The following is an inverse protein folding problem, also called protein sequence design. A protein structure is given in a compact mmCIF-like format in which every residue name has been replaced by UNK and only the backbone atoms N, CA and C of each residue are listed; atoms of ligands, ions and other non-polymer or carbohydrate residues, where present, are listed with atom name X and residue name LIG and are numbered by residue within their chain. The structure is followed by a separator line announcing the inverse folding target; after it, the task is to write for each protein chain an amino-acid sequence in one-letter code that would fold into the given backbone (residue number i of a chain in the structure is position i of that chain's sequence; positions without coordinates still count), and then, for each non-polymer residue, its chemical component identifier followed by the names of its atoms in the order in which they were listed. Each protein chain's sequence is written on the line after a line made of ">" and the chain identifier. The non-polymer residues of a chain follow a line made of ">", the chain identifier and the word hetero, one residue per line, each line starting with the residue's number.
data_IF_048061645640
#
_entry.id   IF_048061645640
#
_cell.length_a   1.000
_cell.length_b   1.000
_cell.length_c   1.000
_cell.angle_alpha   90.00
_cell.angle_beta   90.00
_cell.angle_gamma   90.00
#
_symmetry.space_group_name_H-M   'P 1'
#
loop_
_entity.id
_entity.type
_entity.pdbx_description
1 polymer ?
#
# COMPACT_ATOMS: atom_id res chain seq x y z
N UNK A 1 -9.57 -0.75 -19.41
CA UNK A 1 -8.34 -0.57 -18.54
C UNK A 1 -7.14 -0.31 -19.54
N UNK A 2 -6.68 0.96 -19.98
CA UNK A 2 -5.89 1.36 -20.93
C UNK A 2 -4.13 0.96 -20.40
N UNK A 3 -4.35 1.75 -18.82
CA UNK A 3 -2.90 1.47 -17.92
C UNK A 3 -2.89 0.44 -17.28
N UNK A 4 -3.64 -0.99 -17.33
CA UNK A 4 -3.28 -2.23 -16.74
C UNK A 4 -3.00 -3.41 -17.02
N UNK A 5 -1.88 -3.94 -16.29
CA UNK A 5 -0.76 -5.19 -17.54
C UNK A 5 -1.38 -6.34 -16.50
N UNK A 6 -2.18 -6.80 -17.30
CA UNK A 6 -2.81 -8.61 -16.49
C UNK A 6 -1.66 -9.52 -16.38
N UNK A 7 -1.34 -10.24 -15.45
CA UNK A 7 -0.71 -11.00 -15.59
C UNK A 7 -1.28 -12.45 -15.99
N UNK A 8 -0.14 -13.23 -17.04
CA UNK A 8 -0.78 -15.11 -17.50
C UNK A 8 -0.10 -15.90 -16.57
N UNK A 9 -0.09 -16.83 -16.94
CA UNK A 9 0.49 -18.29 -16.67
C UNK A 9 1.97 -17.53 -16.60
N UNK A 10 2.60 -17.52 -18.02
CA UNK A 10 4.13 -17.43 -18.61
C UNK A 10 4.71 -16.11 -18.24
N UNK A 11 3.66 -14.86 -17.53
CA UNK A 11 4.43 -14.05 -17.11
C UNK A 11 4.91 -14.42 -15.80
N UNK A 12 4.01 -14.81 -14.92
CA UNK A 12 4.65 -15.77 -13.43
C UNK A 12 5.59 -16.98 -13.38
N UNK A 13 5.43 -17.85 -14.67
CA UNK A 13 6.45 -18.75 -14.50
C UNK A 13 8.15 -18.14 -15.05
N UNK A 14 8.20 -16.66 -15.69
CA UNK A 14 9.07 -16.06 -16.35
C UNK A 14 9.99 -15.64 -15.06
N UNK A 15 9.67 -15.37 -13.89
CA UNK A 15 9.80 -14.96 -12.58
C UNK A 15 9.88 -15.92 -11.88
N UNK A 16 9.57 -17.16 -11.58
CA UNK A 16 9.76 -18.29 -10.98
C UNK A 16 10.76 -19.27 -11.14
N UNK A 17 11.74 -19.32 -10.37
CA UNK A 17 13.26 -20.35 -10.48
C UNK A 17 12.65 -21.76 -9.98
N UNK A 18 11.78 -22.65 -10.93
CA UNK A 18 11.45 -23.50 -10.59
C UNK A 18 12.72 -24.62 -10.36
N UNK A 19 12.79 -25.49 -9.14
CA UNK A 19 13.48 -25.62 -9.01
C UNK A 19 12.99 -27.61 -8.50
N UNK A 20 13.77 -28.87 -9.07
CA UNK A 20 13.66 -30.50 -8.34
C UNK A 20 13.57 -30.12 -6.48
N UNK A 21 12.28 -31.20 -6.54
CA UNK A 21 12.06 -31.03 -5.11
C UNK A 21 11.78 -30.05 -4.55
N UNK A 22 11.41 -29.05 -4.74
CA UNK A 22 10.81 -27.96 -4.23
C UNK A 22 9.58 -27.23 -5.25
N UNK A 23 8.56 -26.68 -4.34
CA UNK A 23 7.64 -25.72 -5.11
C UNK A 23 7.69 -24.20 -4.64
N UNK A 24 7.55 -23.64 -5.82
CA UNK A 24 7.31 -22.06 -5.48
C UNK A 24 6.21 -21.49 -5.18
N UNK A 25 6.33 -20.55 -4.59
CA UNK A 25 4.75 -20.06 -4.60
C UNK A 25 4.28 -19.38 -6.12
N UNK A 26 5.40 -19.23 -6.97
CA UNK A 26 4.72 -18.90 -8.32
C UNK A 26 4.76 -20.05 -9.14
N UNK A 27 4.35 -21.26 -8.57
CA UNK A 27 3.63 -22.51 -8.96
C UNK A 27 2.26 -22.80 -8.75
N UNK A 28 1.45 -22.05 -7.84
CA UNK A 28 0.53 -22.46 -7.05
C UNK A 28 0.24 -20.92 -7.12
N UNK A 29 0.25 -19.86 -7.16
CA UNK A 29 -0.52 -18.60 -7.00
C UNK A 29 -1.65 -19.01 -8.29
N UNK A 30 -2.78 -18.03 -8.18
CA UNK A 30 -3.85 -18.39 -9.34
C UNK A 30 -3.43 -16.43 -10.21
N UNK A 31 -3.59 -17.20 -11.22
CA UNK A 31 -4.19 -16.43 -12.42
C UNK A 31 -5.25 -16.05 -13.10
N UNK A 32 -5.42 -15.01 -14.00
CA UNK A 32 -7.04 -15.05 -14.88
C UNK A 32 -6.25 -15.90 -16.53
N UNK A 33 -7.57 -16.41 -16.60
CA UNK A 33 -6.76 -17.23 -18.03
C UNK A 33 -7.31 -16.16 -19.28
N UNK A 34 -7.76 -15.51 -19.11
CA UNK A 34 -8.45 -14.28 -19.54
C UNK A 34 -8.37 -13.16 -19.46
N UNK A 35 -8.18 -12.06 -19.51
CA UNK A 35 -8.34 -10.88 -19.47
C UNK A 35 -9.79 -9.95 -19.86
N UNK A 36 -10.51 -10.27 -20.56
CA UNK A 36 -11.62 -9.75 -21.68
C UNK A 36 -12.84 -10.20 -20.65
N UNK A 37 -12.83 -11.00 -19.77
CA UNK A 37 -13.92 -11.15 -18.59
C UNK A 37 -13.09 -10.98 -17.18
N UNK A 38 -11.95 -10.49 -16.68
CA UNK A 38 -11.87 -10.56 -15.61
C UNK A 38 -12.64 -9.96 -14.35
N UNK A 39 -13.12 -9.42 -14.45
CA UNK A 39 -14.31 -9.29 -13.42
C UNK A 39 -15.01 -10.80 -12.78
N UNK A 40 -15.64 -11.22 -14.06
CA UNK A 40 -16.34 -12.28 -13.71
C UNK A 40 -15.08 -13.64 -13.22
N UNK A 41 -14.44 -13.81 -13.84
CA UNK A 41 -12.78 -14.74 -13.44
C UNK A 41 -12.60 -14.30 -11.69
N UNK A 42 -12.46 -13.05 -11.72
CA UNK A 42 -12.43 -12.78 -10.09
C UNK A 42 -13.50 -12.81 -9.33
N UNK A 43 -14.37 -12.77 -9.44
CA UNK A 43 -15.67 -13.36 -8.70
C UNK A 43 -15.67 -14.75 -8.49
N UNK A 44 -15.67 -15.40 -9.43
CA UNK A 44 -15.46 -17.14 -9.26
C UNK A 44 -14.61 -17.68 -9.13
N UNK A 45 -12.82 -16.66 -8.74
CA UNK A 45 -12.22 -16.93 -7.86
C UNK A 45 -12.39 -17.88 -6.73
N UNK A 46 -11.94 -19.19 -6.45
CA UNK A 46 -11.47 -19.32 -4.55
C UNK A 46 -10.24 -18.91 -4.18
N UNK A 47 -9.43 -17.53 -4.58
CA UNK A 47 -8.51 -16.84 -4.17
C UNK A 47 -9.19 -16.12 -2.98
N UNK A 48 -8.95 -15.90 -1.53
CA UNK A 48 -9.00 -14.78 -0.60
C UNK A 48 -8.56 -13.62 -1.11
N UNK A 49 -7.31 -13.61 -1.38
CA UNK A 49 -7.05 -12.29 -1.65
C UNK A 49 -6.67 -12.23 -3.67
N UNK A 50 -5.92 -10.80 -3.67
CA UNK A 50 -5.72 -10.42 -4.97
C UNK A 50 -4.41 -9.39 -4.95
N UNK A 51 -3.39 -10.23 -5.82
CA UNK A 51 -2.04 -8.98 -5.49
C UNK A 51 -1.92 -8.21 -6.62
N UNK A 52 -1.97 -7.42 -6.62
CA UNK A 52 -1.62 -5.85 -7.84
C UNK A 52 -0.43 -5.23 -7.31
N UNK A 53 -0.04 -4.40 -8.71
CA UNK A 53 1.08 -3.41 -8.18
C UNK A 53 0.76 -2.07 -8.37
N UNK A 54 1.37 -1.22 -8.00
CA UNK A 54 1.01 0.37 -8.31
C UNK A 54 2.40 1.13 -8.94
N UNK A 55 3.18 0.50 -9.33
CA UNK A 55 4.88 1.14 -9.42
C UNK A 55 4.76 2.63 -10.03
N UNK A 56 4.59 3.52 -9.46
CA UNK A 56 4.47 4.60 -10.11
C UNK A 56 4.94 5.79 -8.76
N UNK A 57 5.91 7.12 -9.76
CA UNK A 57 6.65 7.83 -8.27
C UNK A 57 5.89 9.22 -8.48
N UNK A 58 4.99 9.08 -9.55
CA UNK A 58 4.26 10.88 -9.91
C UNK A 58 3.44 11.22 -8.74
N UNK A 59 2.74 10.57 -7.84
CA UNK A 59 2.40 11.16 -6.36
C UNK A 59 3.54 11.73 -5.62
N UNK A 60 5.04 10.99 -5.54
CA UNK A 60 6.13 11.37 -4.50
C UNK A 60 6.52 12.91 -5.33
N UNK A 61 6.76 13.03 -6.75
CA UNK A 61 7.46 14.25 -7.29
C UNK A 61 6.21 15.16 -7.28
N UNK A 62 5.10 14.86 -6.82
CA UNK A 62 3.96 15.94 -6.83
C UNK A 62 4.02 16.60 -5.46
N UNK A 63 4.94 15.96 -4.59
CA UNK A 63 5.05 16.50 -3.55
C UNK A 63 6.42 16.97 -3.36
N UNK A 64 7.33 16.98 -4.31
CA UNK A 64 8.76 17.32 -4.48
C UNK A 64 9.87 16.48 -3.86
N UNK A 65 9.49 15.09 -3.83
CA UNK A 65 10.17 13.97 -3.27
C UNK A 65 10.93 13.30 -5.00
N UNK A 66 11.99 12.24 -4.36
CA UNK A 66 13.08 12.17 -5.24
C UNK A 66 12.38 10.86 -5.65
N UNK A 67 12.10 10.27 -6.95
CA UNK A 67 11.16 9.70 -7.75
C UNK A 67 12.31 8.08 -7.60
N UNK A 68 11.24 7.03 -7.40
CA UNK A 68 12.17 6.07 -7.63
C UNK A 68 11.12 4.95 -6.91
N UNK A 69 10.48 5.09 -6.12
CA UNK A 69 8.80 3.95 -5.34
C UNK A 69 8.28 2.96 -6.65
N UNK A 70 8.13 3.24 -7.68
CA UNK A 70 7.84 2.35 -9.16
C UNK A 70 8.92 1.39 -9.16
N UNK A 71 10.10 1.56 -9.02
CA UNK A 71 10.89 0.80 -9.21
C UNK A 71 10.92 -1.13 -8.11
N UNK A 72 10.42 -0.72 -7.27
CA UNK A 72 9.97 -2.11 -5.92
C UNK A 72 9.42 -3.10 -6.53
N UNK A 73 8.16 -3.19 -7.47
CA UNK A 73 7.50 -4.43 -7.54
C UNK A 73 7.96 -5.25 -8.70
N UNK A 74 8.85 -5.08 -9.31
CA UNK A 74 9.35 -6.68 -10.10
C UNK A 74 10.52 -7.13 -8.79
N UNK A 75 11.03 -6.42 -8.43
CA UNK A 75 12.03 -6.94 -7.49
C UNK A 75 11.04 -7.74 -6.53
N UNK A 76 9.96 -7.32 -5.61
CA UNK A 76 9.30 -7.74 -5.08
C UNK A 76 8.58 -8.95 -5.92
N UNK A 77 8.27 -9.07 -6.67
CA UNK A 77 7.64 -9.98 -7.29
C UNK A 77 8.48 -11.19 -7.79
N UNK A 78 9.75 -10.95 -7.91
CA UNK A 78 11.18 -12.00 -8.34
C UNK A 78 11.60 -12.32 -6.65
N UNK A 79 11.02 -11.90 -5.41
CA UNK A 79 11.48 -12.28 -4.56
C UNK A 79 10.32 -13.20 -4.09
N UNK A 80 9.14 -12.66 -3.71
CA UNK A 80 8.21 -13.68 -3.05
C UNK A 80 7.16 -14.49 -4.16
N UNK A 81 7.38 -14.64 -5.75
CA UNK A 81 7.00 -15.47 -6.27
C UNK A 81 8.36 -16.81 -6.08
N UNK A 82 9.49 -16.64 -5.65
CA UNK A 82 10.27 -17.96 -5.38
C UNK A 82 10.31 -18.21 -4.08
N UNK A 83 9.61 -17.65 -2.79
CA UNK A 83 9.12 -17.95 -1.55
C UNK A 83 8.91 -19.66 -1.55
N UNK A 84 9.27 -20.82 -1.09
CA UNK A 84 8.90 -22.11 -0.50
C UNK A 84 7.61 -22.07 -0.56
N UNK A 85 6.56 -22.77 -1.44
CA UNK A 85 5.35 -23.42 -0.79
C UNK A 85 5.69 -24.58 0.15
N UNK A 86 4.78 -24.53 1.58
CA UNK A 86 4.98 -25.55 2.47
C UNK A 86 3.65 -25.15 3.20
N UNK A 87 3.69 -26.30 4.61
CA UNK A 87 2.36 -25.93 4.91
C UNK A 87 1.92 -24.92 5.56
N UNK A 88 3.20 -24.25 6.01
CA UNK A 88 3.15 -22.63 6.91
C UNK A 88 2.83 -21.45 5.59
N UNK A 89 2.60 -21.89 3.93
CA UNK A 89 2.21 -20.84 3.32
C UNK A 89 2.42 -21.63 1.89
N UNK A 90 0.80 -21.62 1.33
CA UNK A 90 0.48 -22.45 0.17
C UNK A 90 0.42 -21.61 -1.04
N UNK A 91 0.50 -20.36 -0.87
CA UNK A 91 0.30 -19.63 -1.85
C UNK A 91 -0.77 -19.65 -3.03
N UNK A 92 -2.07 -20.49 -2.69
CA UNK A 92 -3.40 -21.23 -3.41
C UNK A 92 -4.01 -20.28 -2.89
N UNK A 93 -4.11 -19.44 -1.84
CA UNK A 93 -5.22 -18.15 -1.43
C UNK A 93 -5.26 -16.80 -2.62
N UNK A 94 -3.87 -16.58 -3.31
CA UNK A 94 -3.47 -15.57 -4.11
C UNK A 94 -4.03 -15.95 -5.29
N UNK A 95 -5.04 -14.78 -5.98
CA UNK A 95 -4.47 -14.65 -7.38
C UNK A 95 -3.72 -13.38 -7.64
N UNK A 96 -2.52 -13.41 -8.07
CA UNK A 96 -1.61 -12.32 -8.71
C UNK A 96 -2.42 -11.61 -10.19
N UNK A 97 -2.94 -10.41 -10.09
CA UNK A 97 -4.26 -9.85 -11.08
C UNK A 97 -2.82 -9.41 -12.04
N UNK A 98 -1.93 -8.22 -11.85
CA UNK A 98 -1.06 -7.57 -12.15
C UNK A 98 -1.00 -6.26 -11.45
N UNK A 99 -0.30 -5.55 -12.67
CA UNK A 99 0.08 -3.79 -12.00
C UNK A 99 -0.31 -3.05 -13.42
N UNK A 100 -0.45 -1.81 -12.67
CA UNK A 100 -0.56 -0.62 -13.38
C UNK A 100 0.49 -0.02 -14.02
N UNK A 101 0.34 0.62 -15.23
CA UNK A 101 1.24 1.08 -15.70
C UNK A 101 1.21 2.62 -16.20
N UNK A 102 1.99 3.87 -15.79
CA UNK A 102 1.90 5.15 -15.86
C UNK A 102 2.67 5.58 -16.62
N UNK A 103 3.53 4.95 -17.08
CA UNK A 103 4.88 5.53 -17.59
C UNK A 103 4.71 6.58 -18.95
N UNK A 104 3.22 6.34 -19.84
CA UNK A 104 3.53 6.78 -20.98
C UNK A 104 2.69 8.15 -20.39
N UNK A 105 1.91 8.33 -18.89
CA UNK A 105 1.70 9.83 -18.78
C UNK A 105 3.03 10.10 -18.26
N UNK A 106 3.71 9.73 -17.03
CA UNK A 106 4.74 10.14 -16.45
C UNK A 106 6.24 10.89 -17.97
N UNK A 107 6.13 10.17 -18.81
CA UNK A 107 6.97 10.92 -19.82
C UNK A 107 6.13 11.91 -20.62
N UNK A 108 5.11 11.95 -20.82
CA UNK A 108 4.39 13.29 -21.20
C UNK A 108 4.26 14.13 -20.22
N UNK A 109 4.53 14.24 -19.23
CA UNK A 109 4.37 15.51 -18.07
C UNK A 109 5.77 15.85 -18.29
N UNK A 110 6.95 14.68 -18.34
CA UNK A 110 8.65 15.05 -17.62
C UNK A 110 9.07 15.94 -19.43
N UNK A 111 8.64 15.67 -20.09
CA UNK A 111 9.10 16.65 -21.89
C UNK A 111 8.18 17.34 -22.32
N UNK A 112 6.90 18.11 -21.19
CA UNK A 112 6.23 19.00 -21.92
C UNK A 112 5.89 20.39 -21.05
N UNK A 113 6.47 19.88 -19.46
CA UNK A 113 6.59 20.82 -18.64
C UNK A 113 7.95 21.41 -18.53
N UNK A 114 7.78 23.37 -18.75
CA UNK A 114 8.64 23.54 -19.13
C UNK A 114 9.43 24.37 -17.69
N UNK A 115 8.72 24.72 -16.88
CA UNK A 115 9.07 25.12 -15.56
C UNK A 115 8.87 24.12 -14.52
N UNK A 116 9.55 24.14 -12.98
CA UNK A 116 9.10 23.53 -12.10
C UNK A 116 7.54 24.04 -11.36
N UNK A 117 7.05 25.25 -11.34
CA UNK A 117 5.66 25.12 -11.01
C UNK A 117 4.93 24.24 -11.95
N UNK A 118 4.58 24.31 -13.25
CA UNK A 118 3.97 23.73 -14.32
C UNK A 118 4.41 22.13 -13.81
N UNK A 119 5.68 21.36 -13.67
CA UNK A 119 5.99 20.30 -13.62
C UNK A 119 5.04 19.32 -12.33
N UNK A 120 5.12 20.34 -11.20
CA UNK A 120 4.50 19.87 -9.84
C UNK A 120 3.03 20.34 -10.47
N UNK A 121 2.84 21.04 -10.40
CA UNK A 121 1.20 20.88 -11.54
C UNK A 121 0.31 19.73 -11.94
N UNK A 122 1.45 19.90 -13.24
CA UNK A 122 1.33 18.75 -14.10
C UNK A 122 1.08 17.26 -12.63
N UNK A 123 2.04 16.55 -12.79
CA UNK A 123 2.41 15.36 -11.26
C UNK A 123 0.88 15.76 -10.73
N UNK A 124 0.66 16.42 -9.83
CA UNK A 124 -0.79 17.07 -8.99
C UNK A 124 -1.93 16.53 -10.12
N UNK A 125 -2.14 17.25 -11.21
CA UNK A 125 -3.13 16.50 -12.20
C UNK A 125 -3.16 15.26 -12.19
N UNK A 126 -2.08 14.64 -12.94
CA UNK A 126 -1.64 13.13 -13.17
C UNK A 126 -2.33 12.38 -11.90
N UNK A 127 -1.80 12.53 -10.69
CA UNK A 127 -2.18 11.96 -9.64
C UNK A 127 -3.70 11.82 -9.71
N UNK A 128 -4.72 12.76 -10.22
CA UNK A 128 -5.91 13.24 -9.78
C UNK A 128 -6.64 11.55 -11.13
N UNK A 129 -5.90 11.40 -12.22
CA UNK A 129 -6.14 10.39 -13.29
C UNK A 129 -5.93 9.23 -12.94
N UNK A 130 -4.73 8.71 -12.25
CA UNK A 130 -4.38 7.94 -11.63
C UNK A 130 -5.68 7.23 -10.50
N UNK A 131 -5.77 7.90 -9.11
CA UNK A 131 -7.04 8.20 -8.54
C UNK A 131 -7.96 7.62 -9.26
N UNK A 132 -8.48 8.08 -10.14
CA UNK A 132 -9.70 7.08 -11.18
C UNK A 132 -9.44 5.80 -11.30
N UNK A 133 -8.35 5.25 -11.91
CA UNK A 133 -8.42 3.78 -12.71
C UNK A 133 -8.17 3.33 -11.50
N UNK A 134 -7.03 3.42 -9.89
CA UNK A 134 -7.12 2.37 -8.93
C UNK A 134 -8.27 2.74 -7.90
N UNK A 135 -8.52 3.70 -8.18
CA UNK A 135 -10.76 3.77 -7.21
C UNK A 135 -11.16 2.47 -8.14
N UNK A 136 -11.49 2.78 -9.64
CA UNK A 136 -12.55 1.73 -10.42
C UNK A 136 -11.61 -0.19 -10.61
N UNK A 137 -10.70 -0.09 -9.89
CA UNK A 137 -10.35 -1.44 -9.69
C UNK A 137 -10.02 -2.02 -8.43
N UNK A 138 -9.65 -1.49 -7.85
CA UNK A 138 -10.05 -1.96 -5.86
C UNK A 138 -11.72 -1.86 -6.47
N UNK A 139 -12.60 -0.87 -6.55
CA UNK A 139 -13.90 -1.43 -6.20
C UNK A 139 -14.52 -2.39 -6.91
N UNK A 140 -14.01 -2.63 -7.53
CA UNK A 140 -14.36 -4.34 -8.23
C UNK A 140 -13.70 -5.55 -7.35
N UNK A 141 -12.26 -5.18 -7.45
CA UNK A 141 -11.89 -6.52 -6.05
C UNK A 141 -12.51 -6.45 -5.43
N UNK A 142 -13.32 -5.16 -4.43
CA UNK A 142 -13.51 -5.44 -2.63
C UNK A 142 -15.04 -5.64 -2.99
N UNK A 143 -15.71 -5.67 -4.42
CA UNK A 143 -17.22 -5.80 -4.84
C UNK A 143 -17.08 -7.27 -4.81
N UNK A 144 -16.09 -8.16 -5.31
CA UNK A 144 -15.98 -9.26 -5.57
C UNK A 144 -15.79 -10.42 -4.20
N UNK A 145 -15.68 -9.58 -2.82
CA UNK A 145 -15.86 -9.86 -1.28
C UNK A 145 -14.02 -10.96 -1.30
N UNK A 146 -13.23 -9.79 -2.17
CA UNK A 146 -11.95 -10.36 -1.86
C UNK A 146 -10.59 -8.87 -1.63
N UNK A 147 -9.50 -9.55 -0.34
CA UNK A 147 -9.02 -8.40 0.30
C UNK A 147 -7.94 -8.43 -0.68
N UNK A 148 -7.56 -7.07 -1.46
CA UNK A 148 -6.73 -6.29 -2.38
C UNK A 148 -5.79 -6.28 -1.01
N UNK A 149 -4.42 -6.52 -1.99
CA UNK A 149 -2.61 -6.99 -1.15
C UNK A 149 -2.33 -5.61 -2.44
N UNK A 150 -1.62 -4.60 -2.01
CA UNK A 150 -1.55 -3.56 -2.87
C UNK A 150 -0.07 -3.00 -2.77
N UNK A 151 1.13 -3.07 -3.81
CA UNK A 151 2.31 -2.84 -3.36
C UNK A 151 2.77 -2.05 -4.89
N UNK A 152 3.91 -0.87 -3.76
CA UNK A 152 4.14 0.06 -4.27
C UNK A 152 3.23 1.17 -5.16
N UNK A 153 4.26 2.88 -5.31
CA UNK A 153 3.70 3.42 -5.55
C UNK A 153 4.16 4.36 -4.66
N UNK A 154 3.63 5.95 -4.58
CA UNK A 154 3.57 6.84 -3.40
C UNK A 154 2.63 6.68 -2.55
N UNK A 155 2.81 7.22 -1.21
CA UNK A 155 1.79 7.09 -0.57
C UNK A 155 0.33 8.10 -0.69
N UNK A 156 0.19 8.69 -2.31
CA UNK A 156 -0.66 9.18 -2.82
C UNK A 156 -2.07 7.91 -3.09
N UNK A 157 -1.23 7.14 -3.27
CA UNK A 157 -2.31 5.63 -3.57
C UNK A 157 -3.27 5.29 -2.48
N UNK A 158 -2.99 5.45 -1.66
CA UNK A 158 -3.90 5.17 0.04
C UNK A 158 -5.17 5.55 -0.52
N UNK A 159 -5.49 7.47 -0.92
CA UNK A 159 -6.78 8.02 -0.60
C UNK A 159 -7.94 7.36 -2.07
N UNK A 160 -7.64 6.64 -3.14
CA UNK A 160 -7.88 5.43 -4.31
C UNK A 160 -8.10 4.61 -3.99
N UNK A 161 -7.36 3.92 -2.73
CA UNK A 161 -7.19 2.32 -2.03
C UNK A 161 -8.98 2.64 -1.41
N UNK A 162 -8.71 4.00 -0.49
CA UNK A 162 -9.62 3.62 0.64
C UNK A 162 -11.43 3.91 -0.09
N UNK A 163 -11.25 4.77 -1.17
CA UNK A 163 -12.14 5.01 -1.80
C UNK A 163 -12.86 4.12 -2.68
N UNK A 164 -11.76 3.10 -3.31
CA UNK A 164 -12.39 1.98 -4.38
C UNK A 164 -13.00 0.86 -3.42
N UNK A 165 -11.94 0.54 -2.34
CA UNK A 165 -12.67 -0.50 -1.59
C UNK A 165 -13.67 -0.16 -0.32
N UNK A 166 -13.72 1.17 0.03
CA UNK A 166 -15.04 1.38 0.59
C UNK A 166 -16.55 1.40 -0.60
N UNK A 167 -16.11 2.15 -1.47
CA UNK A 167 -17.34 2.06 -2.73
C UNK A 167 -17.70 0.34 -2.54
N UNK A 168 -16.46 -1.03 -3.25
CA UNK A 168 -16.65 -2.49 -3.63
C UNK A 168 -17.32 -2.96 -2.12
N UNK A 169 -16.83 -2.58 -0.79
CA UNK A 169 -18.22 -3.27 0.56
C UNK A 169 -18.98 -2.30 0.42
N UNK A 170 -19.24 -1.64 0.55
CA UNK A 170 -20.53 -1.22 0.32
C UNK A 170 -21.85 -2.00 -1.11
N UNK A 171 -21.20 -1.54 -1.95
CA UNK A 171 -21.58 -2.63 -3.59
C UNK A 171 -21.81 -4.02 -2.87
N UNK A 172 -21.11 -4.30 -2.48
CA UNK A 172 -21.34 -5.75 -1.61
C UNK A 172 -22.13 -6.23 -0.51
N UNK A 173 -22.69 -4.78 0.38
CA UNK A 173 -23.68 -4.96 1.07
C UNK A 173 -23.04 -5.54 2.43
N UNK A 174 -21.14 -5.54 2.50
CA UNK A 174 -20.64 -6.12 3.67
C UNK A 174 -20.64 -4.99 4.51
N UNK A 175 -20.45 -3.92 4.59
CA UNK A 175 -20.93 -2.08 5.26
C UNK A 175 -22.09 -1.35 4.60
N UNK A 176 -22.76 -0.88 5.55
CA UNK A 176 -23.42 -0.09 5.19
C UNK A 176 -23.49 1.39 4.59
N UNK A 177 -22.46 1.84 4.76
CA UNK A 177 -22.24 2.66 4.17
C UNK A 177 -20.29 2.75 3.45
N UNK A 178 -19.76 3.66 2.11
CA UNK A 178 -19.07 3.63 1.90
C UNK A 178 -18.01 4.39 2.52
N UNK A 179 -17.48 3.86 3.49
CA UNK A 179 -16.42 4.25 4.66
C UNK A 179 -16.19 3.51 5.25
N UNK A 180 -14.49 3.07 5.02
CA UNK A 180 -13.95 2.47 6.22
C UNK A 180 -12.57 3.12 7.01
N UNK A 181 -11.91 2.63 7.53
CA UNK A 181 -10.90 3.12 8.25
C UNK A 181 -9.62 2.26 8.13
N UNK A 182 -8.47 3.23 8.77
CA UNK A 182 -7.40 3.05 7.81
C UNK A 182 -6.10 3.30 9.44
N UNK A 183 -5.04 2.17 9.68
CA UNK A 183 -3.96 2.37 10.40
C UNK A 183 -2.93 2.26 9.94
N UNK A 184 -1.92 3.26 10.00
CA UNK A 184 -0.55 3.34 9.31
C UNK A 184 0.49 3.97 9.88
N UNK A 185 1.30 2.96 9.34
CA UNK A 185 2.63 2.43 9.94
C UNK A 185 3.35 3.56 9.25
N UNK A 186 4.04 4.59 9.75
CA UNK A 186 4.57 5.64 8.65
C UNK A 186 5.01 6.60 9.75
N UNK A 187 6.54 7.25 9.34
CA UNK A 187 7.13 8.42 10.31
C UNK A 187 6.40 9.81 9.85
N UNK A 188 5.31 10.05 9.26
CA UNK A 188 4.70 11.20 8.35
C UNK A 188 3.41 10.75 8.92
N UNK A 189 2.71 12.41 8.70
CA UNK A 189 1.11 11.89 9.02
C UNK A 189 0.19 11.85 7.35
N UNK A 190 0.62 11.97 6.30
CA UNK A 190 0.40 11.92 4.86
C UNK A 190 -1.29 12.94 5.07
N UNK A 191 -1.20 13.60 6.20
CA UNK A 191 -3.11 13.93 6.46
C UNK A 191 -2.22 16.09 5.75
N UNK A 192 -1.58 16.47 4.70
CA UNK A 192 -1.36 17.85 4.58
C UNK A 192 -2.24 17.88 4.16
N UNK A 193 -2.81 19.86 4.04
CA UNK A 193 -3.84 19.87 3.79
C UNK A 193 -4.11 20.00 2.18
N UNK A 194 -5.95 19.88 1.84
CA UNK A 194 -6.16 19.60 0.11
C UNK A 194 -5.77 20.68 -0.88
N UNK A 195 -4.58 20.81 -1.11
CA UNK A 195 -3.83 21.77 -2.15
C UNK A 195 -3.26 21.31 -3.08
N UNK A 196 -3.96 20.02 -4.09
CA UNK A 196 -3.38 19.30 -4.82
C UNK A 196 -2.86 17.63 -4.48
N UNK A 197 -3.14 16.90 -5.55
CA UNK A 197 -3.03 15.70 -5.00
C UNK A 197 -1.57 15.44 -4.95
N UNK A 198 -1.27 15.00 -3.66
CA UNK A 198 0.34 14.16 -3.69
C UNK A 198 0.35 13.36 -2.67
N UNK A 199 1.87 12.61 -2.67
CA UNK A 199 1.49 11.64 -1.42
C UNK A 199 1.48 11.72 -0.08
N UNK A 200 1.91 12.90 0.24
CA UNK A 200 1.68 13.72 1.99
C UNK A 200 0.44 14.14 2.04
N UNK A 201 -0.73 13.85 1.30
CA UNK A 201 -2.18 14.46 1.97
C UNK A 201 -3.11 13.27 1.37
N UNK A 202 -3.47 12.13 1.35
CA UNK A 202 -3.79 11.13 0.57
C UNK A 202 -5.07 10.69 1.93
N UNK A 203 -4.79 10.68 3.21
CA UNK A 203 -5.62 10.54 4.36
C UNK A 203 -6.52 11.67 4.29
N UNK A 204 -6.24 12.85 4.47
CA UNK A 204 -6.85 14.58 3.95
C UNK A 204 -7.77 14.16 3.24
N UNK A 205 -7.38 14.10 1.82
CA UNK A 205 -8.48 13.91 0.30
C UNK A 205 -9.77 12.48 0.98
N UNK A 206 -9.19 11.37 1.66
CA UNK A 206 -10.33 10.21 1.87
C UNK A 206 -11.28 10.86 2.96
N UNK A 207 -10.89 11.64 3.99
CA UNK A 207 -11.77 11.83 5.27
C UNK A 207 -12.48 12.70 4.67
N UNK A 208 -12.03 14.37 3.79
CA UNK A 208 -12.72 15.42 3.51
C UNK A 208 -13.94 14.69 2.16
N UNK A 209 -13.37 13.75 1.48
CA UNK A 209 -14.53 13.04 0.38
C UNK A 209 -15.42 12.27 1.29
N UNK A 210 -15.30 11.73 2.60
CA UNK A 210 -15.75 10.89 3.28
C UNK A 210 -15.80 9.46 3.24
N UNK A 211 -14.57 8.80 3.13
CA UNK A 211 -14.75 7.40 2.55
C UNK A 211 -13.45 7.09 3.54
N UNK A 212 -12.75 7.99 4.68
CA UNK A 212 -11.50 7.31 5.88
C UNK A 212 -12.99 8.03 6.71
N UNK A 213 -13.37 7.13 7.65
CA UNK A 213 -13.73 7.25 9.29
C UNK A 213 -13.02 7.44 10.71
N UNK A 214 -12.25 6.58 10.60
CA UNK A 214 -11.08 7.06 12.12
C UNK A 214 -9.79 6.67 11.15
N UNK A 215 -8.66 7.84 11.58
CA UNK A 215 -6.87 7.04 11.03
C UNK A 215 -6.47 7.26 12.09
N UNK A 216 -5.56 6.12 12.10
CA UNK A 216 -4.46 6.13 13.07
C UNK A 216 -3.06 5.77 12.95
N UNK A 217 -2.17 6.82 12.71
CA UNK A 217 -0.86 6.44 12.76
C UNK A 217 -0.07 6.28 13.59
N UNK A 218 0.78 5.49 13.26
CA UNK A 218 1.95 4.32 14.54
C UNK A 218 3.05 5.07 13.99
N UNK A 219 3.91 5.50 14.37
CA UNK A 219 5.49 5.95 15.08
C UNK A 219 5.58 7.10 14.06
N UNK A 220 4.91 8.03 14.03
CA UNK A 220 4.79 9.64 13.53
C UNK A 220 5.71 10.23 14.37
N UNK A 221 6.92 10.79 13.23
CA UNK A 221 8.34 11.70 14.01
C UNK A 221 7.93 12.84 14.22
N UNK A 222 7.78 13.22 15.70
CA UNK A 222 7.43 14.69 16.04
C UNK A 222 8.16 15.87 15.25
N UNK A 223 9.42 15.40 14.43
CA UNK A 223 10.19 16.14 13.47
C UNK A 223 9.53 16.53 12.38
N UNK A 224 8.80 15.74 11.85
CA UNK A 224 8.28 15.50 10.29
C UNK A 224 6.94 15.77 10.56
N UNK A 225 6.09 16.82 11.41
CA UNK A 225 4.26 16.84 11.26
C UNK A 225 4.87 18.15 11.76
N UNK A 226 4.23 19.09 10.81
CA UNK A 226 4.06 20.28 10.56
C UNK A 226 2.96 20.79 11.46
N UNK A 227 3.19 22.21 12.25
CA UNK A 227 2.33 22.48 13.83
C UNK A 227 0.76 22.19 13.25
N UNK A 228 -0.08 22.78 11.57
CA UNK A 228 -1.13 22.70 11.64
C UNK A 228 -1.91 21.78 11.27
N UNK A 229 -0.70 20.60 10.40
CA UNK A 229 -1.22 19.26 10.78
C UNK A 229 -1.85 18.51 11.83
N UNK A 230 -0.64 19.31 13.24
CA UNK A 230 -0.66 18.57 14.44
C UNK A 230 -1.72 19.11 15.27
N UNK A 231 -2.01 20.59 15.10
CA UNK A 231 -3.89 21.31 14.94
C UNK A 231 -4.84 20.56 14.82
N UNK A 232 -4.81 20.07 13.46
CA UNK A 232 -6.02 19.33 13.00
C UNK A 232 -6.62 17.99 13.28
N UNK A 233 -4.74 17.22 13.29
CA UNK A 233 -5.32 15.72 14.55
C UNK A 233 -5.67 16.44 16.04
N UNK A 234 -5.76 17.44 16.50
CA UNK A 234 -5.66 17.72 18.08
C UNK A 234 -6.86 18.35 17.84
N UNK A 235 -7.54 18.64 16.77
CA UNK A 235 -9.03 19.32 16.87
C UNK A 235 -10.18 17.92 16.42
N UNK A 236 -9.39 17.02 15.65
CA UNK A 236 -10.47 15.91 15.01
C UNK A 236 -10.48 14.50 15.90
N UNK A 237 -11.68 13.85 16.80
CA UNK A 237 -11.44 12.59 17.65
C UNK A 237 -11.50 11.64 16.68
N UNK A 238 -12.03 11.87 15.14
CA UNK A 238 -11.33 10.29 14.35
C UNK A 238 -10.41 10.53 13.59
N UNK A 239 -8.89 11.41 14.18
CA UNK A 239 -8.00 10.82 13.54
C UNK A 239 -6.89 10.81 15.12
N UNK A 240 -6.04 9.95 15.64
CA UNK A 240 -4.98 9.64 16.21
C UNK A 240 -3.91 9.12 15.84
N UNK A 241 -2.82 9.56 16.80
CA UNK A 241 -1.82 9.10 16.94
C UNK A 241 -0.87 8.57 17.76
N UNK A 242 0.44 7.82 17.18
CA UNK A 242 1.00 7.27 18.73
C UNK A 242 2.59 7.91 18.17
N UNK A 243 3.32 9.24 18.47
CA UNK A 243 4.85 9.14 18.03
C UNK A 243 5.65 8.15 18.36
N UNK A 244 6.73 8.10 17.38
CA UNK A 244 8.11 7.15 17.32
C UNK A 244 8.71 7.32 18.80
N UNK A 245 8.61 8.94 19.24
CA UNK A 245 9.72 9.06 20.51
C UNK A 245 9.00 8.56 21.57
N UNK A 246 7.36 8.79 21.46
CA UNK A 246 6.62 7.76 22.88
C UNK A 246 7.12 6.57 22.83
N UNK A 247 7.20 5.40 21.84
CA UNK A 247 7.39 4.35 21.85
C UNK A 247 8.98 4.11 21.90
N UNK A 248 9.76 4.44 21.19
CA UNK A 248 11.28 4.41 20.98
C UNK A 248 12.21 4.99 22.02
N UNK A 249 11.75 6.11 22.19
CA UNK A 249 12.93 7.29 22.00
C UNK A 249 12.26 7.42 24.35
N UNK A 250 11.03 7.37 24.66
CA UNK A 250 11.01 7.83 25.76
C UNK A 250 10.03 6.31 26.53
N UNK A 251 10.21 5.20 25.63
CA UNK A 251 9.55 3.76 25.92
C UNK A 251 8.07 4.41 27.09
N UNK A 252 7.37 5.24 26.83
CA UNK A 252 5.94 5.34 27.31
C UNK A 252 4.70 4.22 27.26
N UNK A 253 5.14 3.75 25.88
CA UNK A 253 4.65 2.69 25.69
C UNK A 253 5.58 1.45 24.98
N UNK A 254 5.37 0.07 24.92
CA UNK A 254 5.80 -0.37 23.84
C UNK A 254 5.06 -0.62 22.48
N UNK A 255 6.16 -1.17 21.53
CA UNK A 255 5.36 -0.83 20.35
C UNK A 255 3.85 -1.75 19.94
N UNK A 256 4.00 -3.27 20.70
CA UNK A 256 2.81 -3.91 20.18
C UNK A 256 1.52 -3.61 21.12
N UNK A 257 1.48 -2.19 22.40
CA UNK A 257 0.88 -1.41 23.21
C UNK A 257 0.62 -0.24 21.73
N UNK A 258 1.00 0.09 21.07
CA UNK A 258 1.05 0.96 20.36
C UNK A 258 -0.11 0.38 18.87
N UNK A 259 0.37 -0.67 18.53
CA UNK A 259 -0.36 -1.42 17.39
C UNK A 259 -1.91 -1.77 17.97
N UNK A 260 -2.19 -2.64 19.25
CA UNK A 260 -2.99 -2.69 20.09
C UNK A 260 -4.07 -1.41 20.04
N UNK A 261 -3.42 -0.45 20.42
CA UNK A 261 -4.34 1.20 20.14
C UNK A 261 -4.62 1.16 19.23
N UNK A 262 -4.14 1.52 17.88
CA UNK A 262 -4.26 1.99 16.49
C UNK A 262 -5.54 0.92 16.21
N UNK A 263 -5.48 -0.54 16.62
CA UNK A 263 -6.52 -1.49 16.10
C UNK A 263 -7.55 -1.67 16.88
N UNK A 264 -7.34 -1.38 18.26
CA UNK A 264 -8.70 -0.89 19.01
C UNK A 264 -9.51 0.82 18.59
N UNK A 265 -8.59 1.27 18.20
CA UNK A 265 -9.37 3.23 17.80
C UNK A 265 -10.38 2.49 16.50
N UNK A 266 -10.16 1.94 15.28
CA UNK A 266 -10.46 1.60 14.21
C UNK A 266 -11.09 0.37 14.53
N UNK A 267 -11.43 -0.87 15.31
CA UNK A 267 -12.25 -1.41 15.40
C UNK A 267 -13.64 -1.55 15.10
N UNK A 268 -14.18 -0.57 15.15
CA UNK A 268 -15.78 -0.61 14.59
C UNK A 268 -16.42 -0.60 13.11
N UNK A 269 -15.08 -0.69 11.94
CA UNK A 269 -15.78 -0.81 11.22
C UNK A 269 -14.23 -1.50 10.36
N UNK A 270 -14.61 -2.18 8.84
CA UNK A 270 -13.36 -2.71 7.77
C UNK A 270 -12.27 -1.75 8.27
N UNK A 271 -11.04 -1.83 8.35
CA UNK A 271 -9.77 -1.13 8.46
C UNK A 271 -8.87 -1.86 7.37
N UNK A 272 -8.47 -0.63 6.55
CA UNK A 272 -6.72 -0.86 5.71
C UNK A 272 -5.78 -0.67 6.61
N UNK A 273 -4.57 -1.50 6.50
CA UNK A 273 -3.47 -1.76 6.69
C UNK A 273 -2.58 -0.82 5.61
N UNK A 274 -2.10 0.35 6.08
CA UNK A 274 -1.38 0.85 5.57
C UNK A 274 0.50 0.98 6.33
N UNK A 275 1.38 0.58 5.31
CA UNK A 275 2.19 0.68 5.49
C UNK A 275 3.24 1.21 4.92
N UNK A 276 3.85 2.61 5.52
CA UNK A 276 4.99 3.42 4.64
C UNK A 276 6.21 2.59 4.41
N UNK A 277 7.66 2.12 3.35
CA UNK A 277 8.66 1.59 3.91
C UNK A 277 9.66 2.49 4.35
N UNK A 278 9.23 4.12 4.05
CA UNK A 278 9.97 5.45 4.40
C UNK A 278 10.60 5.28 6.03
N UNK A 279 8.97 4.56 6.84
CA UNK A 279 9.50 4.65 8.51
C UNK A 279 10.35 3.48 9.12
N UNK A 280 11.09 2.71 8.02
CA UNK A 280 11.91 1.53 8.24
C UNK A 280 13.92 1.91 8.56
N UNK A 281 14.39 1.81 9.11
CA UNK A 281 15.52 2.25 9.19
C UNK A 281 16.27 1.71 8.12
N UNK A 282 17.00 2.42 7.15
CA UNK A 282 17.96 1.83 5.91
C UNK A 282 17.36 1.00 4.65
N UNK A 283 16.03 1.64 4.73
CA UNK A 283 15.15 1.13 3.74
C UNK A 283 15.22 2.06 2.85
N UNK A 284 15.32 1.83 1.48
CA UNK A 284 15.28 3.02 0.44
C UNK A 284 14.25 3.70 -0.02
N UNK A 285 13.53 4.82 0.48
CA UNK A 285 13.01 5.82 -0.07
C UNK A 285 13.38 7.24 -0.38
N UNK A 286 12.57 8.04 -0.62
CA UNK A 286 12.65 8.95 -1.45
C UNK A 286 12.53 10.04 -0.15
N UNK A 287 11.90 9.76 1.48
CA UNK A 287 12.38 10.05 2.69
C UNK A 287 13.08 9.17 3.52
N UNK A 288 13.68 8.46 2.97
CA UNK A 288 14.80 7.51 4.38
C UNK A 288 15.09 7.89 5.33
N UNK A 289 14.77 7.38 6.44
CA UNK A 289 15.10 8.20 7.83
C UNK A 289 16.40 6.86 8.71
N UNK A 290 17.28 7.94 9.26
CA UNK A 290 18.16 7.02 9.88
C UNK A 290 17.66 6.46 11.20
N UNK A 291 16.78 6.98 11.56
CA UNK A 291 16.02 6.57 12.96
C UNK A 291 14.26 6.27 12.71
N UNK A 292 14.30 4.92 12.10
CA UNK A 292 13.44 4.45 11.93
C UNK A 292 12.83 2.92 12.94
N UNK A 293 11.87 2.37 12.56
CA UNK A 293 11.89 1.35 13.27
C UNK A 293 12.58 0.06 12.49
N UNK A 294 12.67 -0.85 13.18
CA UNK A 294 13.34 -2.26 12.14
C UNK A 294 12.70 -2.79 11.63
N UNK A 295 12.95 -3.58 10.59
CA UNK A 295 12.32 -5.10 9.57
C UNK A 295 10.91 -5.43 10.34
N UNK A 296 11.88 -6.16 11.75
CA UNK A 296 11.21 -7.07 12.78
C UNK A 296 10.21 -5.83 13.40
N UNK A 297 10.11 -4.98 13.47
CA UNK A 297 8.95 -4.14 14.02
C UNK A 297 7.57 -4.24 13.15
N UNK A 298 8.27 -3.70 11.58
CA UNK A 298 7.31 -3.65 10.65
C UNK A 298 6.52 -5.24 10.08
N UNK A 299 7.54 -6.27 10.65
CA UNK A 299 7.03 -7.43 10.45
C UNK A 299 5.73 -8.25 11.50
N UNK A 300 6.39 -7.37 12.88
CA UNK A 300 5.41 -7.48 14.26
C UNK A 300 3.91 -6.85 13.77
N UNK A 301 4.01 -5.70 13.35
CA UNK A 301 2.98 -4.45 12.93
C UNK A 301 2.18 -5.09 12.35
N UNK A 302 2.47 -5.31 10.67
CA UNK A 302 1.81 -6.17 10.05
C UNK A 302 0.97 -7.70 10.48
N UNK A 303 1.86 -8.74 11.07
CA UNK A 303 0.95 -9.78 11.77
C UNK A 303 -0.14 -9.84 12.63
N UNK A 304 0.12 -8.32 13.34
CA UNK A 304 -0.50 -8.05 14.52
C UNK A 304 -2.20 -7.59 13.51
N UNK A 305 -1.79 -6.34 12.74
CA UNK A 305 -2.77 -5.88 12.38
C UNK A 305 -3.78 -6.66 11.49
N UNK A 306 -3.04 -8.00 11.10
CA UNK A 306 -3.52 -8.57 9.60
C UNK A 306 -4.64 -9.80 10.80
N UNK A 307 -4.26 -10.11 12.19
CA UNK A 307 -5.10 -10.91 13.30
C UNK A 307 -6.91 -10.84 13.19
N UNK A 308 -7.04 -8.98 12.76
CA UNK A 308 -8.38 -8.16 12.78
C UNK A 308 -9.28 -8.97 11.82
N UNK A 309 -10.50 -9.61 12.10
CA UNK A 309 -11.64 -9.97 10.70
C UNK A 309 -11.79 -9.37 9.82
N UNK A 310 -11.60 -7.98 10.24
CA UNK A 310 -12.46 -6.73 9.57
C UNK A 310 -11.38 -5.86 8.96
N UNK A 311 -10.31 -6.99 8.43
CA UNK A 311 -9.35 -6.10 7.13
C UNK A 311 -9.90 -6.01 6.05
N UNK A 312 -10.28 -4.90 5.49
CA UNK A 312 -10.03 -4.37 4.02
C UNK A 312 -9.16 -4.86 3.63
N UNK A 313 -7.93 -3.83 3.59
CA UNK A 313 -6.68 -4.59 2.30
C UNK A 313 -5.45 -4.33 3.25
N UNK A 314 -4.43 -4.36 2.71
CA UNK A 314 -2.93 -4.47 2.61
C UNK A 314 -2.33 -3.56 1.64
N UNK A 315 -2.02 -2.27 2.33
CA UNK A 315 -1.01 -1.63 0.96
C UNK A 315 0.08 -1.15 1.89
N UNK A 316 1.46 -1.32 1.09
CA UNK A 316 2.77 -1.55 1.20
C UNK A 316 3.03 -0.09 0.37
N UNK A 317 4.04 1.01 0.73
CA UNK A 317 4.22 2.01 -0.76
C UNK A 317 5.88 2.43 0.09
N UNK A 318 5.78 3.94 -1.27
CA UNK A 318 7.19 4.25 -1.05
C UNK A 318 8.44 4.00 -1.27
N UNK A 319 8.49 2.48 -0.35
CA UNK A 319 10.13 1.87 -1.09
C UNK A 319 10.39 1.89 -2.17
N UNK A 320 11.39 1.85 -2.58
CA UNK A 320 12.08 1.67 -3.71
C UNK A 320 13.29 1.12 -4.11
N UNK A 321 13.85 0.21 -4.94
CA UNK A 321 15.22 -0.40 -5.34
C UNK A 321 15.77 -0.03 -6.15
N UNK A 322 15.71 1.21 -6.66
CA UNK A 322 16.79 2.17 -7.07
C UNK A 322 15.64 3.77 -7.05
N UNK A 323 16.37 4.58 -7.05
CA UNK A 323 15.95 6.14 -6.94
C UNK A 323 16.20 6.83 -8.06
N UNK A 324 15.64 8.17 -8.39
CA UNK A 324 16.51 8.43 -9.67
C UNK A 324 17.63 9.38 -9.30
N UNK A 325 18.18 9.24 -8.13
CA UNK A 325 19.66 10.04 -8.00
C UNK A 325 20.85 8.86 -8.41
N UNK A 326 20.02 7.47 -8.31
CA UNK A 326 21.44 6.91 -8.55
C UNK A 326 21.12 5.74 -7.09
N UNK A 327 20.90 6.16 -6.53
CA UNK A 327 21.24 5.11 -5.18
C UNK A 327 19.98 3.83 -5.09
N UNK A 328 20.82 2.67 -4.74
CA UNK A 328 20.71 1.09 -5.02
C UNK A 328 19.88 0.39 -3.72
N UNK A 329 19.15 -0.39 -3.61
CA UNK A 329 18.97 -1.34 -2.35
C UNK A 329 18.25 -2.74 -2.96
N UNK A 330 19.04 -3.93 -3.00
CA UNK A 330 18.93 -5.33 -3.54
C UNK A 330 17.96 -5.74 -2.66
N UNK A 331 17.14 -5.40 -1.52
CA UNK A 331 16.72 -5.85 -0.31
C UNK A 331 15.37 -5.52 -0.36
N UNK A 332 14.99 -4.15 -0.72
CA UNK A 332 13.30 -3.56 -0.41
C UNK A 332 12.31 -4.89 -1.06
N UNK A 333 13.03 -5.34 -2.35
CA UNK A 333 11.61 -6.60 -3.16
C UNK A 333 11.74 -7.58 -2.38
N UNK A 334 12.70 -7.94 -1.29
CA UNK A 334 12.47 -9.36 -0.42
C UNK A 334 12.24 -8.57 0.87
N UNK A 335 12.35 -7.26 1.39
CA UNK A 335 11.50 -6.92 2.77
C UNK A 335 10.08 -7.08 2.47
N UNK A 336 9.42 -6.19 1.47
CA UNK A 336 8.33 -6.51 0.96
C UNK A 336 7.77 -8.15 1.35
N UNK A 337 8.30 -8.78 0.55
CA UNK A 337 8.28 -10.33 0.35
C UNK A 337 7.78 -10.69 1.41
N UNK A 338 8.40 -10.39 2.24
CA UNK A 338 8.63 -10.74 3.72
C UNK A 338 7.06 -10.42 4.75
N UNK A 339 6.88 -9.14 4.33
CA UNK A 339 5.69 -8.79 4.57
C UNK A 339 4.56 -9.02 4.14
N UNK A 340 4.15 -8.78 3.06
CA UNK A 340 3.51 -9.88 2.30
C UNK A 340 3.14 -11.14 3.14
N UNK A 341 4.37 -11.97 3.05
CA UNK A 341 3.95 -13.48 3.86
C UNK A 341 3.71 -13.08 5.02
N UNK A 342 3.60 -12.39 5.95
CA UNK A 342 3.37 -12.60 7.45
C UNK A 342 2.11 -11.93 7.28
N UNK A 343 1.45 -10.76 6.39
CA UNK A 343 0.05 -11.04 6.36
C UNK A 343 -0.63 -12.06 5.99
N UNK A 344 -0.22 -12.72 5.02
CA UNK A 344 -1.47 -14.13 4.55
C UNK A 344 -1.31 -14.87 5.35
N UNK A 345 -0.44 -15.00 6.21
CA UNK A 345 -0.31 -16.20 7.08
C UNK A 345 -1.21 -15.77 8.30
N UNK A 346 -0.83 -14.90 9.03
CA UNK A 346 -1.68 -14.12 10.41
C UNK A 346 -3.11 -13.92 9.86
N UNK A 347 -3.37 -13.62 8.85
CA UNK A 347 -5.20 -13.33 8.35
C UNK A 347 -5.88 -14.20 7.99
N UNK A 348 -4.93 -16.12 7.63
CA UNK A 348 -5.56 -17.42 7.75
C UNK A 348 -5.73 -17.72 8.93
N UNK A 349 -4.60 -17.47 9.83
CA UNK A 349 -4.86 -18.50 11.10
C UNK A 349 -6.49 -18.17 11.89
N UNK A 350 -7.08 -17.55 11.59
CA UNK A 350 -8.72 -17.02 12.36
C UNK A 350 -9.44 -17.69 11.39
#
# INVERSE_FOLDING_TARGET
>A
MKQFKFYNKEDILSLTAVRRFETRLGERIKYLKDNTDWSTQLAQSTAKYVLIGIPEDIGVKANHGIGGCDTSWVPFLSSFLNVRSNDFFSGEDILLLGHFDFGDIKYLIENNAYTPDELINAYRHAVNIIDEQVENMLKVIAAAKKVPIIIGGGHNNAYPIIKGVAKGLNKAGVIPLSQINAINLDAHADYSPAEGRHSGNAFKYAEEDGYLGKYCIVGLHENYVSQNVLMDIHNNPFVDYISYEEVFLHERKNFIQAIAHATGFTEDTYTGIELDLDCIQNTLSSAATPCGITPLHARQYISFAATDAKVAYLHICEGASQLADGRKDENTGKLISYLVSDFVKAHIQE
#
